data_IF_240414710166
#
_entry.id   IF_240414710166
#
_cell.length_a   1.000
_cell.length_b   1.000
_cell.length_c   1.000
_cell.angle_alpha   90.00
_cell.angle_beta   90.00
_cell.angle_gamma   90.00
#
_symmetry.space_group_name_H-M   'P 1'
#
loop_
_entity.id
_entity.type
_entity.pdbx_description
1 polymer ?
#
# COMPACT_ATOMS: atom_id res chain seq x y z
N UNK A 1 25.37 9.93 -83.33
CA UNK A 1 26.58 8.60 -83.67
C UNK A 1 26.71 7.98 -82.38
N UNK A 2 25.75 6.78 -82.31
CA UNK A 2 26.09 5.48 -81.86
C UNK A 2 26.39 5.40 -80.27
N UNK A 3 25.30 4.67 -79.60
CA UNK A 3 24.87 3.70 -78.88
C UNK A 3 24.77 3.60 -77.50
N UNK A 4 23.59 3.02 -77.31
CA UNK A 4 23.17 1.91 -75.83
C UNK A 4 23.97 1.48 -75.52
N UNK A 5 23.75 1.63 -73.80
CA UNK A 5 23.92 -0.11 -72.92
C UNK A 5 23.08 0.39 -72.03
N UNK A 6 21.72 -0.41 -71.38
CA UNK A 6 21.24 -0.83 -70.35
C UNK A 6 21.80 -1.63 -69.43
N UNK A 7 21.77 -2.08 -68.32
CA UNK A 7 22.05 -2.89 -67.36
C UNK A 7 21.33 -2.54 -66.04
N UNK A 8 20.05 -3.26 -66.16
CA UNK A 8 19.49 -3.71 -64.67
C UNK A 8 19.90 -4.56 -64.00
N UNK A 9 20.43 -4.23 -62.78
CA UNK A 9 20.77 -5.13 -61.93
C UNK A 9 19.56 -5.53 -61.21
N UNK A 10 18.83 -6.72 -60.99
CA UNK A 10 18.31 -7.32 -60.63
C UNK A 10 18.70 -8.03 -58.82
N UNK A 11 18.30 -7.19 -58.20
CA UNK A 11 17.89 -7.22 -56.66
C UNK A 11 17.14 -8.37 -56.09
N UNK A 12 17.28 -9.50 -56.22
CA UNK A 12 16.28 -10.51 -55.43
C UNK A 12 15.62 -9.31 -54.39
N UNK A 13 14.51 -9.78 -54.07
CA UNK A 13 13.60 -9.75 -53.09
C UNK A 13 13.76 -10.64 -52.52
N UNK A 14 13.97 -10.96 -50.90
CA UNK A 14 13.53 -12.19 -50.16
C UNK A 14 11.83 -12.16 -49.84
N UNK A 15 11.67 -13.28 -49.89
CA UNK A 15 9.61 -13.69 -50.13
C UNK A 15 9.13 -13.37 -48.38
N UNK A 16 8.17 -13.21 -48.42
CA UNK A 16 7.41 -12.47 -47.71
C UNK A 16 7.11 -13.53 -46.57
N UNK A 17 7.04 -13.67 -45.42
CA UNK A 17 7.16 -14.69 -44.52
C UNK A 17 5.18 -15.16 -45.03
N UNK A 18 4.75 -16.55 -45.83
CA UNK A 18 4.07 -16.92 -45.56
C UNK A 18 3.57 -17.70 -44.45
N UNK A 19 2.45 -17.67 -43.49
CA UNK A 19 1.65 -18.63 -42.63
C UNK A 19 2.18 -18.71 -40.99
N UNK A 20 1.59 -17.32 -40.49
CA UNK A 20 1.14 -17.63 -38.91
C UNK A 20 -0.30 -17.98 -39.24
N UNK A 21 -0.69 -19.08 -38.41
CA UNK A 21 -2.33 -19.50 -38.73
C UNK A 21 -2.86 -18.51 -37.48
N UNK A 22 -3.43 -18.22 -37.16
CA UNK A 22 -3.93 -17.06 -36.05
C UNK A 22 -3.87 -18.24 -35.06
N UNK A 23 -3.57 -17.93 -33.70
CA UNK A 23 -4.06 -18.68 -32.61
C UNK A 23 -4.99 -18.79 -32.32
N UNK A 24 -6.01 -19.57 -32.42
CA UNK A 24 -7.07 -19.63 -31.86
C UNK A 24 -6.77 -19.84 -30.24
N UNK A 25 -6.98 -18.70 -29.07
CA UNK A 25 -7.04 -19.20 -28.20
C UNK A 25 -8.63 -19.44 -27.54
N UNK A 26 -8.11 -21.16 -26.89
CA UNK A 26 -9.36 -21.84 -26.40
C UNK A 26 -9.77 -21.06 -25.14
N UNK A 27 -10.85 -19.92 -24.84
CA UNK A 27 -11.53 -19.94 -23.17
C UNK A 27 -11.39 -21.06 -22.73
N UNK A 28 -10.54 -21.69 -22.33
CA UNK A 28 -10.27 -23.27 -21.20
C UNK A 28 -9.02 -22.80 -20.98
N UNK A 29 -8.25 -22.32 -20.20
CA UNK A 29 -7.23 -22.09 -19.02
C UNK A 29 -7.92 -21.36 -18.12
N UNK A 30 -8.43 -22.20 -17.26
CA UNK A 30 -8.55 -21.77 -15.95
C UNK A 30 -7.53 -21.96 -15.13
N UNK A 31 -6.76 -20.77 -15.09
CA UNK A 31 -5.41 -20.52 -14.27
C UNK A 31 -5.72 -21.69 -12.70
N UNK A 32 -5.55 -22.64 -12.65
CA UNK A 32 -5.49 -23.42 -11.33
C UNK A 32 -4.48 -23.07 -11.04
N UNK A 33 -4.89 -22.36 -9.20
CA UNK A 33 -4.17 -21.97 -8.06
C UNK A 33 -2.65 -23.70 -8.10
N UNK A 34 -1.95 -22.90 -8.04
CA UNK A 34 -0.89 -23.85 -7.85
C UNK A 34 0.06 -22.93 -6.70
N UNK A 35 -0.29 -23.17 -5.34
CA UNK A 35 0.73 -22.82 -4.01
C UNK A 35 2.43 -23.46 -4.26
N UNK A 36 3.05 -22.26 -4.51
CA UNK A 36 4.38 -22.82 -3.39
C UNK A 36 4.24 -23.00 -2.28
N UNK A 37 4.33 -24.72 -2.08
CA UNK A 37 4.68 -25.43 -0.36
C UNK A 37 6.40 -25.14 -0.63
N UNK A 38 6.67 -24.55 0.34
CA UNK A 38 7.94 -24.43 1.24
C UNK A 38 8.17 -23.64 1.75
N UNK A 39 8.96 -23.76 3.17
CA UNK A 39 8.96 -24.69 4.06
C UNK A 39 8.80 -23.55 5.66
N UNK A 40 8.13 -23.88 6.28
CA UNK A 40 8.75 -23.73 8.28
C UNK A 40 9.34 -22.52 8.52
N UNK A 41 8.60 -21.48 8.96
CA UNK A 41 8.93 -20.91 10.35
C UNK A 41 7.75 -20.00 10.79
N UNK A 42 7.00 -20.54 11.85
CA UNK A 42 5.88 -20.16 11.86
C UNK A 42 5.41 -18.44 12.66
N UNK A 43 4.95 -17.66 12.38
CA UNK A 43 4.14 -16.89 13.06
C UNK A 43 2.90 -16.35 11.82
N UNK A 44 1.98 -17.37 12.31
CA UNK A 44 0.54 -17.38 11.55
C UNK A 44 0.01 -15.94 12.32
N UNK A 45 -0.67 -15.40 11.33
CA UNK A 45 -1.62 -14.87 11.88
C UNK A 45 -2.32 -15.20 13.39
N UNK A 46 -2.34 -14.51 14.21
CA UNK A 46 -3.55 -15.15 15.20
C UNK A 46 -4.57 -15.13 14.87
N UNK A 47 -5.35 -16.28 15.30
CA UNK A 47 -6.45 -17.24 14.04
C UNK A 47 -7.55 -15.93 14.23
N UNK A 48 -7.73 -15.49 15.14
CA UNK A 48 -8.88 -14.58 15.46
C UNK A 48 -8.68 -13.22 14.02
N UNK A 49 -7.16 -12.89 13.29
CA UNK A 49 -7.15 -11.75 12.68
C UNK A 49 -7.23 -12.98 11.20
N UNK A 50 -6.56 -13.79 11.08
CA UNK A 50 -6.89 -14.65 9.71
C UNK A 50 -7.94 -14.55 9.53
N UNK A 51 -9.35 -15.45 10.25
CA UNK A 51 -10.68 -15.64 10.24
C UNK A 51 -10.98 -14.23 10.03
N UNK A 52 -10.92 -13.06 10.42
CA UNK A 52 -11.40 -11.83 10.13
C UNK A 52 -11.01 -11.26 8.70
N UNK A 53 -9.79 -11.68 8.33
CA UNK A 53 -9.54 -11.24 6.91
C UNK A 53 -10.30 -12.21 6.00
N UNK A 54 -10.12 -13.65 6.37
CA UNK A 54 -11.39 -14.23 5.32
C UNK A 54 -12.41 -13.59 5.38
N UNK A 55 -13.17 -13.19 6.65
CA UNK A 55 -14.32 -12.75 6.83
C UNK A 55 -14.97 -11.56 6.32
N UNK A 56 -13.70 -10.11 6.16
CA UNK A 56 -14.26 -9.35 5.66
C UNK A 56 -13.89 -9.34 4.49
N UNK A 57 -13.09 -10.44 3.89
CA UNK A 57 -13.74 -10.96 2.29
C UNK A 57 -15.06 -11.44 1.74
N UNK A 58 -15.85 -11.63 2.73
CA UNK A 58 -17.17 -12.76 2.56
C UNK A 58 -18.35 -11.33 3.00
N UNK A 59 -17.87 -10.40 3.87
CA UNK A 59 -18.62 -9.81 4.69
C UNK A 59 -19.49 -8.57 3.43
N UNK A 60 -20.47 -7.82 3.45
CA UNK A 60 -20.92 -6.78 3.09
C UNK A 60 -20.18 -5.42 3.32
N UNK A 61 -19.61 -5.04 2.15
CA UNK A 61 -18.78 -3.73 2.55
C UNK A 61 -19.16 -3.13 4.01
N UNK A 62 -20.34 -2.09 4.21
CA UNK A 62 -21.62 -2.25 5.29
C UNK A 62 -21.28 -2.48 6.70
N UNK A 63 -21.09 -4.02 6.97
CA UNK A 63 -21.27 -4.43 7.93
C UNK A 63 -19.85 -4.40 8.71
N UNK A 64 -18.63 -4.30 7.75
CA UNK A 64 -17.11 -3.87 8.12
C UNK A 64 -17.10 -2.93 8.55
N UNK A 65 -17.71 -1.90 7.93
CA UNK A 65 -17.62 -0.58 8.63
C UNK A 65 -18.11 -0.03 9.61
N UNK A 66 -19.42 -0.46 10.10
CA UNK A 66 -20.23 -0.26 10.98
C UNK A 66 -19.59 -0.73 12.19
N UNK A 67 -18.64 -1.80 12.50
CA UNK A 67 -17.75 -2.62 12.87
C UNK A 67 -16.28 -1.58 13.93
N UNK A 68 -16.00 -1.16 12.52
CA UNK A 68 -14.65 0.37 12.57
C UNK A 68 -15.12 1.18 13.22
N UNK A 69 -16.02 1.77 12.61
CA UNK A 69 -16.55 3.18 13.13
C UNK A 69 -17.84 2.74 13.68
N UNK A 70 -17.70 3.30 15.18
CA UNK A 70 -19.34 3.47 15.87
C UNK A 70 -19.95 4.26 14.62
N UNK A 71 -21.14 4.52 15.14
CA UNK A 71 -22.38 5.29 15.28
C UNK A 71 -22.45 6.73 15.05
N UNK A 72 -21.32 7.34 15.45
CA UNK A 72 -21.33 8.39 16.03
C UNK A 72 -20.05 9.09 15.33
N UNK A 73 -19.42 8.35 14.36
CA UNK A 73 -18.18 8.79 13.56
C UNK A 73 -16.91 8.45 14.71
N UNK A 74 -16.75 8.56 15.43
CA UNK A 74 -15.67 8.05 16.79
C UNK A 74 -15.65 6.53 16.41
N UNK A 75 -14.84 6.06 16.55
CA UNK A 75 -13.96 4.77 16.51
C UNK A 75 -14.66 3.82 17.54
N UNK A 76 -15.14 2.72 16.46
CA UNK A 76 -16.26 1.89 17.11
C UNK A 76 -15.81 1.22 18.28
N UNK A 77 -16.00 0.38 18.91
CA UNK A 77 -15.78 -0.78 19.74
C UNK A 77 -14.95 -1.48 19.71
N UNK A 78 -15.15 -2.32 18.41
CA UNK A 78 -14.56 -2.98 17.35
C UNK A 78 -12.72 -2.42 16.64
N UNK A 79 -13.18 -0.76 16.04
CA UNK A 79 -12.09 -0.26 16.02
C UNK A 79 -11.25 0.32 16.68
N UNK A 80 -12.25 0.14 17.98
CA UNK A 80 -10.73 0.82 19.75
C UNK A 80 -10.73 -0.64 19.58
N UNK A 81 -11.09 -2.01 19.45
CA UNK A 81 -10.76 -2.86 19.73
C UNK A 81 -9.66 -3.67 18.76
N UNK A 82 -9.25 -2.96 17.02
CA UNK A 82 -8.43 -3.28 16.22
C UNK A 82 -7.40 -2.20 16.92
N UNK A 83 -7.57 -1.08 16.90
CA UNK A 83 -6.10 0.03 17.76
C UNK A 83 -6.17 -0.79 19.12
N UNK A 84 -6.35 -1.56 19.62
CA UNK A 84 -6.03 -1.86 21.30
C UNK A 84 -6.13 -3.54 20.71
N UNK A 85 -6.24 -3.67 19.55
CA UNK A 85 -5.71 -5.30 19.33
C UNK A 85 -3.94 -4.86 18.68
N UNK A 86 -4.15 -3.93 17.62
CA UNK A 86 -2.90 -3.97 17.77
C UNK A 86 -1.88 -3.56 18.38
N UNK A 87 -2.65 -2.46 20.09
CA UNK A 87 -1.87 -2.26 21.05
C UNK A 87 -1.97 -3.69 21.68
N UNK A 88 -2.48 -4.44 21.61
CA UNK A 88 -2.01 -5.81 22.65
C UNK A 88 -0.94 -6.69 21.95
N UNK A 89 -0.93 -6.45 20.28
CA UNK A 89 0.52 -6.79 20.08
C UNK A 89 1.54 -5.94 19.84
N UNK A 90 2.11 -5.78 21.15
CA UNK A 90 3.51 -5.12 21.48
C UNK A 90 3.64 -3.28 21.42
N UNK A 91 3.21 -2.82 22.48
CA UNK A 91 4.15 -2.07 22.95
C UNK A 91 3.36 -1.88 24.49
N UNK A 92 4.17 -2.00 25.39
CA UNK A 92 3.92 -0.71 26.68
C UNK A 92 4.38 0.75 26.69
N UNK A 93 3.41 1.25 26.84
CA UNK A 93 3.24 2.41 26.64
C UNK A 93 4.51 3.56 26.79
N UNK A 94 5.05 3.34 27.85
CA UNK A 94 6.76 3.27 28.71
C UNK A 94 7.83 2.80 27.72
N UNK A 95 7.66 1.87 27.16
CA UNK A 95 8.84 1.50 26.17
C UNK A 95 8.25 1.85 24.75
N UNK A 96 7.40 2.43 23.96
CA UNK A 96 7.24 3.04 23.32
C UNK A 96 8.01 4.93 23.22
N UNK A 97 7.31 5.18 24.45
CA UNK A 97 7.76 6.53 24.89
C UNK A 97 9.51 6.73 24.79
N UNK A 98 10.03 5.55 25.71
CA UNK A 98 11.32 5.44 25.38
C UNK A 98 12.20 5.36 23.92
N UNK A 99 11.06 5.00 22.89
CA UNK A 99 12.11 4.67 21.91
C UNK A 99 11.88 6.10 20.81
N UNK A 100 10.82 6.61 21.17
CA UNK A 100 10.56 7.96 20.89
C UNK A 100 11.32 8.90 21.35
N UNK A 101 11.59 9.09 22.76
CA UNK A 101 12.39 10.26 23.62
C UNK A 101 14.20 9.92 22.52
N UNK A 102 14.59 8.42 22.44
CA UNK A 102 15.16 8.56 22.14
C UNK A 102 15.98 8.70 20.74
N UNK A 103 14.97 9.19 19.69
CA UNK A 103 15.33 9.38 18.62
C UNK A 103 14.62 11.20 18.48
N UNK A 104 13.75 11.78 19.65
CA UNK A 104 13.73 13.49 19.04
C UNK A 104 13.53 13.88 20.73
N UNK A 105 14.20 13.12 22.23
CA UNK A 105 14.21 13.95 22.86
C UNK A 105 12.68 13.59 23.63
N UNK A 106 13.23 13.89 25.42
CA UNK A 106 12.30 14.05 26.09
C UNK A 106 10.83 14.81 26.44
N UNK A 107 10.98 15.61 25.33
CA UNK A 107 9.62 16.72 24.51
C UNK A 107 8.85 15.73 23.77
N UNK A 108 8.11 15.66 23.76
CA UNK A 108 7.23 14.75 22.73
C UNK A 108 5.91 15.16 21.93
N UNK A 109 5.87 17.19 22.31
CA UNK A 109 4.96 17.88 21.19
C UNK A 109 5.30 17.77 19.64
N UNK A 110 4.39 17.05 19.12
CA UNK A 110 4.77 16.99 17.63
C UNK A 110 5.25 18.93 16.97
N UNK A 111 6.22 18.71 16.40
CA UNK A 111 6.62 19.70 15.95
C UNK A 111 6.86 19.74 14.54
N UNK A 112 7.34 21.01 13.78
CA UNK A 112 7.99 20.64 12.51
C UNK A 112 9.78 20.11 11.98
N UNK A 113 10.22 20.79 13.28
CA UNK A 113 11.51 20.40 13.71
C UNK A 113 11.75 19.01 13.90
N UNK A 114 10.80 18.37 15.06
CA UNK A 114 11.09 17.07 15.66
C UNK A 114 10.68 15.92 14.13
N UNK A 115 9.48 16.53 13.72
CA UNK A 115 8.86 15.49 12.31
C UNK A 115 10.03 15.57 11.73
N UNK A 116 11.22 16.82 10.75
CA UNK A 116 12.41 16.29 10.37
C UNK A 116 13.44 15.83 11.02
N UNK A 117 13.68 15.66 12.33
CA UNK A 117 14.49 14.79 12.55
C UNK A 117 14.13 13.10 12.95
N UNK A 118 12.76 13.25 13.18
CA UNK A 118 12.24 11.64 12.80
C UNK A 118 12.12 10.89 11.24
N UNK A 119 11.80 11.97 10.50
CA UNK A 119 12.30 11.94 9.07
C UNK A 119 13.52 10.98 9.11
N UNK A 120 14.23 12.31 9.31
CA UNK A 120 15.96 11.53 9.44
C UNK A 120 16.23 10.06 9.55
N UNK A 121 16.21 9.97 10.76
CA UNK A 121 15.85 8.63 11.27
C UNK A 121 15.25 7.90 10.69
N UNK A 122 13.83 7.34 10.43
CA UNK A 122 13.45 6.69 9.05
C UNK A 122 13.95 6.74 8.08
N UNK A 123 14.69 7.20 7.53
CA UNK A 123 15.12 7.08 6.39
C UNK A 123 16.43 6.97 6.44
N UNK A 124 17.19 6.14 7.84
CA UNK A 124 18.33 5.81 7.83
C UNK A 124 18.24 4.30 8.39
N UNK A 125 16.65 3.97 9.07
CA UNK A 125 16.51 2.98 10.19
C UNK A 125 15.77 2.10 8.44
N UNK A 126 15.34 2.35 8.42
CA UNK A 126 14.08 1.54 7.24
C UNK A 126 14.93 0.76 6.28
N UNK A 127 14.78 -0.58 5.77
CA UNK A 127 15.33 -1.35 5.30
C UNK A 127 14.75 -1.53 3.99
N UNK A 128 15.67 -1.47 2.72
CA UNK A 128 14.62 -1.35 1.70
C UNK A 128 14.81 -2.97 1.44
N UNK A 129 13.57 -3.36 -0.08
CA UNK A 129 12.23 -2.63 -0.09
C UNK A 129 11.46 -2.32 1.05
N UNK A 130 10.66 -1.48 0.55
CA UNK A 130 9.82 -1.85 2.15
C UNK A 130 8.44 -1.40 1.70
N UNK A 131 7.66 -2.50 1.34
CA UNK A 131 6.13 -2.22 1.42
C UNK A 131 5.31 -2.47 2.20
N UNK A 132 4.49 -0.84 1.74
CA UNK A 132 3.54 -0.23 2.88
C UNK A 132 1.77 -0.69 1.61
N UNK A 133 0.80 -0.74 3.19
CA UNK A 133 -0.47 -0.44 2.04
C UNK A 133 -1.16 0.62 3.07
N UNK A 134 -2.79 0.95 2.31
CA UNK A 134 -3.16 1.99 3.51
C UNK A 134 -3.65 1.18 4.75
N UNK A 135 -3.80 2.22 5.92
CA UNK A 135 -4.12 1.72 7.31
C UNK A 135 -5.72 1.61 6.92
N UNK A 136 -6.54 2.61 6.69
CA UNK A 136 -7.71 2.69 6.43
C UNK A 136 -8.12 3.34 4.97
N UNK A 137 -9.31 3.33 4.30
CA UNK A 137 -9.69 4.10 3.49
C UNK A 137 -9.28 5.64 3.14
N UNK A 138 -8.76 6.02 2.13
CA UNK A 138 -8.50 7.38 2.20
C UNK A 138 -9.74 8.09 1.77
N UNK A 139 -9.41 9.51 2.12
CA UNK A 139 -11.05 10.29 2.14
C UNK A 139 -11.79 10.46 1.17
N UNK A 140 -11.05 10.54 0.19
CA UNK A 140 -11.89 10.08 -1.38
C UNK A 140 -12.45 8.85 -1.23
N UNK A 141 -11.92 7.66 -1.08
CA UNK A 141 -13.00 6.42 -0.68
C UNK A 141 -14.13 6.21 -0.11
N UNK A 142 -14.46 7.25 0.83
CA UNK A 142 -15.42 7.46 2.24
C UNK A 142 -16.61 7.60 1.36
N UNK A 143 -16.23 8.57 0.46
CA UNK A 143 -18.38 9.06 -0.21
C UNK A 143 -18.49 7.58 -1.10
N UNK A 144 -17.89 6.62 -1.29
CA UNK A 144 -18.04 5.20 -2.30
C UNK A 144 -18.26 4.13 -1.27
N UNK A 145 -17.68 4.10 -0.38
CA UNK A 145 -18.12 2.96 0.89
C UNK A 145 -18.86 3.50 1.83
N UNK A 146 -19.35 5.04 2.23
CA UNK A 146 -20.34 4.91 3.15
C UNK A 146 -21.88 4.94 2.43
N UNK A 147 -21.63 5.47 1.13
CA UNK A 147 -22.97 5.40 0.01
C UNK A 147 -23.95 4.16 -0.38
N UNK A 148 -24.73 3.98 0.47
CA UNK A 148 -25.60 2.45 -0.53
C UNK A 148 -25.61 2.86 -2.16
N UNK A 149 -25.59 4.03 -2.34
CA UNK A 149 -25.02 4.33 -4.23
C UNK A 149 -24.17 4.54 -4.75
N UNK A 150 -22.94 4.41 -4.12
CA UNK A 150 -21.98 4.52 -4.77
C UNK A 150 -21.99 3.25 -5.79
N UNK A 151 -21.55 3.83 -6.99
CA UNK A 151 -21.82 3.00 -8.73
C UNK A 151 -20.19 2.14 -8.40
N UNK A 152 -20.13 1.00 -7.94
CA UNK A 152 -18.94 0.16 -8.16
C UNK A 152 -17.85 0.12 -9.11
N UNK A 153 -18.72 0.52 -10.79
CA UNK A 153 -18.24 1.34 -12.03
C UNK A 153 -16.77 2.12 -11.84
N UNK A 154 -17.75 3.31 -11.05
CA UNK A 154 -17.14 4.84 -10.71
C UNK A 154 -15.57 4.55 -9.77
N UNK A 155 -16.15 4.07 -8.92
CA UNK A 155 -15.05 3.35 -7.70
C UNK A 155 -14.03 2.64 -8.52
N UNK A 156 -14.17 1.26 -9.13
CA UNK A 156 -13.20 0.83 -9.68
C UNK A 156 -12.29 1.96 -10.93
N UNK A 157 -13.03 2.58 -11.54
CA UNK A 157 -12.60 3.62 -12.37
C UNK A 157 -11.41 4.86 -11.94
N UNK A 158 -12.14 4.96 -10.85
CA UNK A 158 -10.58 6.00 -9.82
C UNK A 158 -9.64 5.66 -9.37
N UNK A 159 -10.13 4.44 -8.78
CA UNK A 159 -8.90 3.11 -8.50
C UNK A 159 -7.30 3.07 -9.22
N UNK A 160 -7.64 3.25 -10.80
CA UNK A 160 -7.04 3.13 -11.37
C UNK A 160 -6.10 4.34 -11.87
N UNK A 161 -6.88 5.45 -11.24
CA UNK A 161 -6.01 6.45 -11.33
C UNK A 161 -5.69 7.02 -9.82
N UNK A 162 -6.03 6.81 -9.18
CA UNK A 162 -5.92 7.28 -7.48
C UNK A 162 -5.07 6.16 -6.82
N UNK A 163 -4.92 6.22 -5.73
CA UNK A 163 -4.35 5.41 -4.72
C UNK A 163 -5.35 4.95 -3.98
N UNK A 164 -5.22 3.46 -3.24
CA UNK A 164 -6.34 3.17 -2.92
C UNK A 164 -5.87 2.72 -1.63
N UNK A 165 -6.77 2.72 -0.68
CA UNK A 165 -6.08 2.07 0.66
C UNK A 165 -5.76 -0.11 0.49
N UNK A 166 -6.44 -0.39 -0.61
CA UNK A 166 -6.48 -1.75 -1.11
C UNK A 166 -4.65 -1.69 -1.96
N UNK A 167 -4.04 -0.64 -2.14
CA UNK A 167 -3.16 -1.11 -3.24
C UNK A 167 -2.04 -1.44 -2.36
N UNK A 168 -0.86 -1.81 -2.74
CA UNK A 168 0.46 -2.37 -2.47
C UNK A 168 1.75 -1.47 -2.97
N UNK A 169 1.92 -0.32 -2.27
CA UNK A 169 2.85 0.40 -2.55
C UNK A 169 4.50 0.21 -2.35
N UNK A 170 4.95 0.20 -2.81
CA UNK A 170 6.81 0.29 -2.71
C UNK A 170 7.37 2.06 -2.22
N UNK A 171 7.77 1.83 -0.84
CA UNK A 171 8.49 3.40 -0.39
C UNK A 171 9.47 3.51 -1.00
N UNK A 172 9.44 4.86 -1.84
CA UNK A 172 10.66 4.69 -2.60
C UNK A 172 11.49 6.03 -1.68
N UNK A 173 10.89 6.92 -0.84
CA UNK A 173 11.70 7.96 -0.37
C UNK A 173 10.83 9.35 0.63
N UNK A 174 11.21 9.72 1.66
CA UNK A 174 10.49 10.57 2.47
C UNK A 174 10.49 12.01 1.69
N UNK A 175 9.34 12.54 2.02
CA UNK A 175 9.55 14.46 1.46
C UNK A 175 10.21 14.61 2.05
N UNK A 176 10.48 16.17 1.42
CA UNK A 176 11.17 17.09 2.48
C UNK A 176 10.20 18.08 2.90
N UNK A 177 9.01 17.98 2.06
CA UNK A 177 7.74 18.71 2.39
C UNK A 177 7.14 17.87 4.05
N UNK A 178 6.61 18.79 4.79
CA UNK A 178 5.43 18.69 5.44
C UNK A 178 4.30 18.29 5.57
N UNK A 179 3.17 17.96 5.95
CA UNK A 179 1.91 17.87 6.27
C UNK A 179 1.67 18.82 7.82
N UNK A 180 0.77 20.08 7.69
CA UNK A 180 0.50 20.33 9.14
C UNK A 180 -0.27 19.58 10.11
N UNK A 181 -1.52 18.46 9.51
CA UNK A 181 -2.36 18.13 9.68
C UNK A 181 -1.74 16.86 9.40
N UNK A 182 -1.18 15.92 9.43
CA UNK A 182 -0.86 14.62 8.30
C UNK A 182 0.45 14.13 9.23
N UNK A 183 1.48 15.22 9.18
CA UNK A 183 2.83 15.19 9.47
C UNK A 183 3.33 15.02 8.43
N UNK A 184 4.69 14.11 8.57
CA UNK A 184 5.30 13.21 7.31
C UNK A 184 4.89 12.63 5.85
N UNK A 185 5.03 13.28 4.90
CA UNK A 185 4.91 12.88 3.64
C UNK A 185 5.79 11.67 2.86
N UNK A 186 5.30 10.61 2.22
CA UNK A 186 6.67 9.64 1.65
C UNK A 186 6.34 9.58 0.43
N UNK A 187 7.18 9.90 -0.67
CA UNK A 187 7.18 9.28 -2.10
C UNK A 187 6.70 7.80 -1.87
N UNK A 188 5.71 7.52 -2.40
CA UNK A 188 5.45 6.03 -2.65
C UNK A 188 5.29 5.48 -4.74
N UNK A 189 5.70 3.99 -4.86
CA UNK A 189 5.37 3.70 -5.70
C UNK A 189 4.36 2.97 -5.93
N UNK A 190 2.94 2.43 -6.20
CA UNK A 190 2.16 1.25 -6.62
C UNK A 190 2.90 0.32 -7.44
N UNK A 191 2.77 -1.10 -6.56
CA UNK A 191 3.47 -2.45 -7.44
C UNK A 191 3.12 -2.68 -9.06
N UNK A 192 1.96 -2.53 -8.95
CA UNK A 192 0.95 -3.68 -10.40
C UNK A 192 1.45 -2.31 -11.42
N UNK A 193 0.98 -0.88 -11.37
CA UNK A 193 0.98 -0.37 -12.50
C UNK A 193 1.98 0.93 -12.79
N UNK A 194 3.14 0.96 -11.44
CA UNK A 194 4.29 1.84 -11.47
C UNK A 194 4.06 3.33 -10.91
N UNK A 195 2.85 3.58 -10.88
CA UNK A 195 2.06 5.32 -10.75
C UNK A 195 3.05 5.44 -9.38
N UNK A 196 3.44 6.79 -9.41
CA UNK A 196 4.22 7.27 -8.41
C UNK A 196 2.88 8.11 -7.66
N UNK A 197 3.06 8.64 -6.22
CA UNK A 197 1.62 9.19 -5.45
C UNK A 197 2.98 9.94 -4.53
N UNK A 198 2.29 11.04 -3.77
CA UNK A 198 2.98 11.17 -1.82
C UNK A 198 1.70 11.25 -1.03
N UNK A 199 2.13 10.32 -0.41
CA UNK A 199 0.63 10.04 0.22
C UNK A 199 1.47 10.43 2.05
N UNK A 200 0.22 10.94 2.76
CA UNK A 200 0.94 10.69 4.55
C UNK A 200 1.47 9.39 5.10
N UNK A 201 2.36 9.76 5.81
CA UNK A 201 3.05 7.97 6.16
C UNK A 201 1.83 7.71 7.31
N UNK A 202 1.05 8.51 8.10
CA UNK A 202 0.45 8.46 9.29
C UNK A 202 -1.19 7.78 8.38
N UNK A 203 -1.31 7.58 7.33
CA UNK A 203 -2.21 6.73 6.58
C UNK A 203 -1.79 5.48 5.79
N UNK A 204 -0.61 4.98 6.21
CA UNK A 204 0.03 3.82 5.28
C UNK A 204 0.39 2.68 6.51
N UNK A 205 0.57 1.88 6.40
CA UNK A 205 0.83 0.69 7.25
C UNK A 205 1.87 -0.28 6.66
N UNK A 206 2.99 -1.27 7.40
CA UNK A 206 3.74 -2.16 6.22
C UNK A 206 2.47 -3.08 6.31
N UNK A 207 3.04 -4.00 5.52
CA UNK A 207 2.73 -5.21 4.59
C UNK A 207 2.91 -5.97 5.51
N UNK A 208 4.22 -6.31 5.73
CA UNK A 208 4.76 -7.41 6.89
C UNK A 208 5.21 -6.93 8.17
N UNK A 209 4.25 -7.37 8.91
CA UNK A 209 4.43 -7.21 10.02
C UNK A 209 5.60 -8.04 10.95
N UNK A 210 6.25 -8.84 10.89
CA UNK A 210 7.37 -9.81 10.89
C UNK A 210 8.63 -8.91 10.26
N UNK A 211 8.65 -7.34 9.69
CA UNK A 211 9.83 -7.01 9.28
C UNK A 211 10.09 -6.08 10.34
N UNK A 212 11.99 -5.57 10.42
CA UNK A 212 11.87 -4.80 10.91
C UNK A 212 11.46 -3.38 11.21
N UNK A 213 10.83 -3.25 9.49
CA UNK A 213 10.51 -1.87 9.17
C UNK A 213 9.04 -1.73 10.03
N UNK A 214 8.30 -2.81 10.37
CA UNK A 214 7.18 -2.82 11.14
C UNK A 214 7.14 -2.01 12.21
N UNK A 215 7.48 -2.15 13.14
CA UNK A 215 7.72 -1.29 14.48
C UNK A 215 8.56 0.58 13.93
N UNK A 216 9.13 0.49 13.31
CA UNK A 216 9.45 1.64 13.15
C UNK A 216 8.39 2.70 12.57
N UNK A 217 7.72 2.48 11.31
CA UNK A 217 6.59 2.54 10.95
C UNK A 217 5.38 2.98 12.28
N UNK A 218 5.07 1.90 12.82
CA UNK A 218 4.10 1.64 13.87
C UNK A 218 4.19 2.95 14.82
N UNK A 219 5.79 2.96 15.55
CA UNK A 219 6.31 4.10 16.38
C UNK A 219 5.95 5.34 16.49
N UNK A 220 6.50 6.03 14.85
CA UNK A 220 5.84 7.25 14.05
C UNK A 220 4.50 7.79 14.64
N UNK A 221 3.13 6.58 13.56
CA UNK A 221 2.03 6.13 13.82
C UNK A 221 1.60 7.26 15.24
N UNK A 222 2.17 5.78 15.82
CA UNK A 222 1.58 5.95 17.64
C UNK A 222 2.28 7.39 18.26
N UNK A 223 3.48 7.74 18.17
CA UNK A 223 3.54 8.92 18.40
C UNK A 223 2.65 10.59 17.75
N UNK A 224 2.21 10.35 16.37
CA UNK A 224 1.70 11.38 16.28
C UNK A 224 0.38 11.61 16.83
N UNK A 225 -0.61 9.88 16.89
CA UNK A 225 -2.04 9.78 16.79
C UNK A 225 -1.82 10.34 18.72
N UNK A 226 -0.57 10.20 19.19
CA UNK A 226 -0.65 10.39 20.59
C UNK A 226 -0.31 12.07 21.52
N UNK A 227 0.44 12.36 20.62
CA UNK A 227 0.74 13.72 20.93
C UNK A 227 0.59 14.97 19.95
N UNK A 228 0.08 14.86 19.07
CA UNK A 228 -0.64 15.99 18.19
C UNK A 228 -1.79 16.69 18.57
#
# INVERSE_FOLDING_TARGET
MSKSYQKSSKGKAQPAPEGLKPLQIDETIVCSHRLIQSTSTTNKLPPAIAEFFERLESLDSFVAQELIQGSDGELGSFGLALLHGLAETSSNPEELQERIEAIIGEDLDVTPRKLRQYSKYLTKAISHPCYLTGADPFEWEEDFLSSESGIPAEYEGLKQERASYTDVFQLKKFSTELDEADGLLVEVERTHDRKSFTLPLINLMITDESSPNYQLIDDYCMWLVEFE
#
